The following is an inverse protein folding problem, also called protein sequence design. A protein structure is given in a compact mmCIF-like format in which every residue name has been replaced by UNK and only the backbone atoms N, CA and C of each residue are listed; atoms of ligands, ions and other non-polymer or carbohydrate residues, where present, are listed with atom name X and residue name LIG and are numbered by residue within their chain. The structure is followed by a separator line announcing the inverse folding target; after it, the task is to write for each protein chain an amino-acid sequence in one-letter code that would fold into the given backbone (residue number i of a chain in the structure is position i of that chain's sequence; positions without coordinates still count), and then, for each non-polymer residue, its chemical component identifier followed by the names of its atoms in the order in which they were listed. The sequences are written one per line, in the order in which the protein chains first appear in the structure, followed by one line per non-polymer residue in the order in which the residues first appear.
data_IF_528739562414
#
_entry.id   IF_528739562414
#
_cell.length_a   1.000
_cell.length_b   1.000
_cell.length_c   1.000
_cell.angle_alpha   90.00
_cell.angle_beta   90.00
_cell.angle_gamma   90.00
#
_symmetry.space_group_name_H-M   'P 1'
#
loop_
_entity.id
_entity.type
_entity.pdbx_description
1 polymer ?
#
# COMPACT_ATOMS: atom_id res chain seq x y z
N UNK A 1 -8.12 8.68 -4.12
CA UNK A 1 -9.11 8.99 -2.99
C UNK A 1 -8.07 9.69 -2.00
N UNK A 2 -6.74 9.64 -1.84
CA UNK A 2 -5.93 10.75 -1.65
C UNK A 2 -6.04 12.23 -1.97
N UNK A 3 -5.68 12.32 -2.94
CA UNK A 3 -5.74 13.63 -3.40
C UNK A 3 -7.16 14.46 -3.49
N UNK A 4 -8.18 14.24 -3.16
CA UNK A 4 -9.27 14.60 -2.91
C UNK A 4 -9.58 14.98 -1.55
N UNK A 5 -8.50 14.68 -0.63
CA UNK A 5 -9.23 14.69 1.25
C UNK A 5 -7.86 16.46 1.17
N UNK A 6 -7.10 16.65 0.94
CA UNK A 6 -5.97 17.46 0.65
C UNK A 6 -7.05 19.14 -0.20
N UNK A 7 -8.08 18.77 -1.00
CA UNK A 7 -8.54 20.12 -1.82
C UNK A 7 -9.76 20.62 -0.95
N UNK A 8 -10.20 20.54 0.15
CA UNK A 8 -11.62 20.67 0.68
C UNK A 8 -11.65 21.28 2.28
N UNK A 9 -10.41 21.43 2.63
CA UNK A 9 -10.26 22.10 4.01
C UNK A 9 -8.93 23.28 3.95
N UNK A 10 -9.62 24.23 3.14
CA UNK A 10 -8.01 25.18 3.13
C UNK A 10 -8.73 26.37 4.67
N UNK A 11 -7.71 26.92 5.18
CA UNK A 11 -7.77 27.83 6.03
C UNK A 11 -7.65 27.40 7.23
N UNK A 12 -6.52 26.99 8.25
CA UNK A 12 -6.48 26.80 9.84
C UNK A 12 -5.95 28.12 10.26
N UNK A 13 -7.46 28.57 10.91
CA UNK A 13 -6.74 29.86 11.57
C UNK A 13 -6.42 29.74 12.83
N UNK A 14 -4.88 30.32 12.78
CA UNK A 14 -4.48 30.37 14.09
C UNK A 14 -5.02 31.28 15.23
N UNK A 15 -5.73 30.53 15.98
CA UNK A 15 -6.13 31.37 17.07
C UNK A 15 -5.05 30.85 18.32
N UNK A 16 -4.18 31.77 18.32
CA UNK A 16 -2.80 31.57 19.80
C UNK A 16 -3.29 32.39 20.64
N UNK A 17 -3.69 32.54 21.84
CA UNK A 17 -4.01 32.66 23.06
C UNK A 17 -3.19 34.15 23.22
N UNK A 18 -3.63 35.23 23.46
CA UNK A 18 -2.97 36.43 23.84
C UNK A 18 -2.01 36.55 25.18
N UNK A 19 -1.15 36.65 25.93
CA UNK A 19 -0.33 37.37 26.58
C UNK A 19 0.22 38.00 26.45
N UNK A 20 0.16 39.49 26.96
CA UNK A 20 0.77 40.70 26.74
C UNK A 20 2.07 40.67 27.18
N UNK A 21 2.87 41.87 25.95
CA UNK A 21 4.00 42.35 27.09
C UNK A 21 4.17 43.41 25.63
N UNK A 22 4.41 44.92 25.85
CA UNK A 22 4.61 46.05 25.42
C UNK A 22 5.92 46.07 24.73
N UNK A 23 6.18 47.08 23.72
CA UNK A 23 7.18 47.89 23.37
C UNK A 23 7.73 47.85 21.64
N UNK A 24 7.48 48.80 21.68
CA UNK A 24 8.48 49.52 20.18
C UNK A 24 8.27 49.29 18.63
N UNK A 25 7.79 49.77 17.94
CA UNK A 25 8.16 49.54 16.36
C UNK A 25 9.52 50.19 16.30
N UNK A 26 10.06 49.19 15.41
CA UNK A 26 10.94 49.86 14.15
C UNK A 26 11.06 48.96 13.02
N UNK A 27 11.18 49.92 11.72
CA UNK A 27 11.20 49.06 10.45
C UNK A 27 12.44 48.33 10.20
N UNK A 28 12.45 47.37 9.52
CA UNK A 28 13.49 47.29 8.51
C UNK A 28 12.94 46.03 7.77
N UNK A 29 12.97 46.93 5.98
CA UNK A 29 12.70 45.77 4.88
C UNK A 29 13.96 45.04 4.61
N UNK A 30 14.05 43.82 4.49
CA UNK A 30 14.78 42.59 4.04
C UNK A 30 14.17 41.81 3.32
N UNK A 31 14.38 41.85 1.59
CA UNK A 31 13.84 41.13 1.15
C UNK A 31 14.91 39.87 0.98
N UNK A 32 14.07 38.79 1.09
CA UNK A 32 15.36 37.58 0.48
C UNK A 32 14.16 36.11 0.19
N UNK A 33 14.14 35.88 -1.40
CA UNK A 33 14.10 34.53 -1.62
C UNK A 33 13.16 33.15 -0.96
N UNK A 34 12.32 32.93 -1.64
CA UNK A 34 11.92 31.61 -2.10
C UNK A 34 12.00 30.06 -1.18
N UNK A 35 10.73 29.68 -1.35
CA UNK A 35 10.48 28.10 -0.59
C UNK A 35 9.13 27.90 -2.06
N UNK A 36 10.11 27.27 -2.77
CA UNK A 36 9.33 26.31 -3.82
C UNK A 36 9.14 25.04 -3.18
N UNK A 37 8.60 24.35 -2.52
CA UNK A 37 8.18 23.48 -2.10
C UNK A 37 8.58 22.11 -2.41
N UNK A 38 9.67 22.45 -1.44
CA UNK A 38 10.98 20.91 -2.57
C UNK A 38 9.70 19.61 -2.96
N UNK A 39 9.91 19.21 -3.57
CA UNK A 39 9.52 17.57 -3.53
C UNK A 39 9.78 16.57 -2.84
N UNK A 40 9.04 15.65 -2.40
CA UNK A 40 8.96 14.73 -1.70
C UNK A 40 10.18 13.69 -2.27
N UNK A 41 11.35 14.15 -1.16
CA UNK A 41 12.39 12.90 -1.46
C UNK A 41 11.97 11.80 -0.54
N UNK A 42 11.58 10.88 -0.96
CA UNK A 42 12.03 9.61 -0.41
C UNK A 42 13.00 9.32 -0.66
N UNK A 43 13.52 8.43 0.02
CA UNK A 43 15.18 7.89 0.14
C UNK A 43 15.36 7.39 -0.86
N UNK A 44 15.88 7.33 -1.99
CA UNK A 44 16.33 7.14 -3.33
C UNK A 44 16.53 5.56 -2.90
N UNK A 45 16.23 4.97 -3.24
CA UNK A 45 17.11 2.98 -2.53
C UNK A 45 18.64 3.22 -3.26
N UNK A 46 19.18 2.83 -2.63
CA UNK A 46 20.96 2.83 -2.75
C UNK A 46 21.01 1.65 -4.28
N UNK A 47 22.07 2.71 -5.05
CA UNK A 47 22.66 2.14 -6.18
C UNK A 47 22.29 0.60 -5.96
N UNK A 48 21.86 -0.26 -6.51
CA UNK A 48 21.52 -1.77 -6.38
C UNK A 48 22.87 -1.70 -7.43
N UNK A 49 23.83 -2.76 -6.38
CA UNK A 49 25.20 -3.26 -7.18
C UNK A 49 24.67 -3.83 -8.26
N UNK A 50 25.41 -4.40 -9.44
CA UNK A 50 24.85 -5.37 -10.94
C UNK A 50 24.71 -6.66 -9.90
N UNK A 51 23.49 -7.04 -9.70
CA UNK A 51 23.07 -8.21 -9.49
C UNK A 51 23.23 -9.24 -10.28
N UNK A 52 23.23 -10.68 -9.88
CA UNK A 52 23.27 -11.69 -10.39
C UNK A 52 22.18 -12.22 -11.42
N UNK A 53 22.29 -12.78 -12.48
CA UNK A 53 21.33 -13.07 -13.75
C UNK A 53 20.70 -14.43 -13.10
N UNK A 54 19.16 -13.97 -12.66
CA UNK A 54 18.76 -14.74 -11.75
C UNK A 54 18.10 -15.73 -12.92
N UNK A 55 18.48 -16.46 -13.84
CA UNK A 55 17.93 -17.60 -14.72
C UNK A 55 17.26 -18.25 -13.65
N UNK A 56 16.11 -17.89 -14.79
CA UNK A 56 14.51 -18.98 -14.47
C UNK A 56 13.67 -17.53 -14.27
N UNK A 57 13.59 -16.57 -13.89
CA UNK A 57 12.81 -15.58 -12.82
C UNK A 57 12.16 -14.63 -14.00
N UNK A 58 10.91 -14.68 -14.17
CA UNK A 58 10.15 -13.41 -15.01
C UNK A 58 9.21 -13.02 -14.13
N UNK A 59 9.04 -11.43 -14.23
CA UNK A 59 8.34 -10.49 -13.87
C UNK A 59 7.55 -9.95 -14.98
N UNK A 60 5.85 -9.69 -14.03
CA UNK A 60 4.75 -9.13 -15.32
C UNK A 60 4.28 -8.37 -15.20
N UNK A 61 3.63 -7.81 -15.34
CA UNK A 61 2.55 -6.61 -14.81
C UNK A 61 1.45 -6.57 -15.68
N UNK A 62 -0.17 -6.46 -14.69
CA UNK A 62 -1.11 -5.72 -15.84
C UNK A 62 -1.04 -4.59 -15.59
N UNK A 63 -2.64 -3.77 -15.77
CA UNK A 63 -2.82 -2.20 -16.07
C UNK A 63 -2.24 -1.40 -14.81
N UNK A 64 -2.83 -2.16 -14.01
CA UNK A 64 -3.16 -1.59 -12.02
C UNK A 64 -2.01 -0.39 -12.04
N UNK A 65 -0.62 -1.18 -11.83
CA UNK A 65 0.18 -0.24 -11.66
C UNK A 65 1.61 -1.19 -12.64
N UNK A 66 1.49 -0.48 -13.25
CA UNK A 66 3.34 -1.13 -14.42
C UNK A 66 3.66 0.01 -13.94
N UNK A 67 3.99 0.94 -13.36
CA UNK A 67 5.37 2.16 -12.85
C UNK A 67 6.01 1.42 -11.32
N UNK A 68 5.00 1.02 -10.72
CA UNK A 68 5.53 -0.31 -9.17
C UNK A 68 6.45 -1.23 -10.54
N UNK A 69 5.83 -1.83 -10.87
CA UNK A 69 6.31 -3.20 -11.23
C UNK A 69 7.84 -3.02 -12.06
N UNK A 70 7.61 -2.06 -13.01
CA UNK A 70 8.80 -1.94 -13.44
C UNK A 70 9.97 -1.43 -13.04
N UNK A 71 9.88 -0.68 -11.52
CA UNK A 71 10.73 -0.27 -10.42
C UNK A 71 10.61 -1.86 -9.81
N UNK A 72 10.05 -2.62 -9.21
CA UNK A 72 10.38 -3.51 -9.01
C UNK A 72 11.01 -4.40 -9.67
N UNK A 73 11.07 -4.68 -11.01
CA UNK A 73 11.88 -5.39 -12.06
C UNK A 73 13.10 -5.04 -12.09
N UNK A 74 13.69 -3.52 -11.82
CA UNK A 74 14.79 -2.62 -12.21
C UNK A 74 15.33 -2.84 -10.80
N UNK A 75 14.83 -2.96 -9.52
CA UNK A 75 15.83 -3.47 -7.96
C UNK A 75 16.21 -5.04 -8.49
N UNK A 76 15.38 -5.52 -8.62
CA UNK A 76 15.36 -7.56 -8.80
C UNK A 76 16.60 -7.88 -9.62
N UNK A 77 17.28 -6.42 -10.68
CA UNK A 77 17.62 -6.56 -12.32
C UNK A 77 17.18 -6.96 -13.30
N UNK A 78 16.23 -7.39 -13.34
CA UNK A 78 15.23 -8.27 -14.38
C UNK A 78 15.19 -7.00 -15.37
N UNK A 79 14.23 -7.53 -16.64
CA UNK A 79 13.42 -6.96 -17.56
C UNK A 79 11.99 -7.30 -17.58
N UNK A 80 11.42 -6.37 -17.34
CA UNK A 80 9.55 -6.55 -17.20
C UNK A 80 9.58 -7.20 -18.71
N UNK A 81 8.94 -8.18 -18.23
CA UNK A 81 8.06 -9.73 -19.37
C UNK A 81 7.41 -8.56 -20.06
N UNK A 82 7.44 -9.70 -21.55
CA UNK A 82 6.62 -8.32 -22.38
C UNK A 82 5.00 -9.18 -22.56
N UNK A 83 4.18 -8.77 -22.16
CA UNK A 83 2.90 -9.02 -22.07
C UNK A 83 1.82 -7.89 -22.94
N UNK A 84 0.89 -8.52 -23.85
CA UNK A 84 -0.56 -7.40 -23.94
C UNK A 84 -1.58 -7.89 -22.85
N UNK A 85 -1.99 -6.85 -22.33
CA UNK A 85 -3.48 -6.21 -21.59
C UNK A 85 -3.98 -5.78 -22.01
N UNK A 86 -5.26 -5.76 -23.19
CA UNK A 86 -5.90 -4.94 -23.66
C UNK A 86 -7.71 -5.54 -23.34
N UNK A 87 -8.18 -4.45 -23.98
CA UNK A 87 -9.88 -4.73 -24.12
C UNK A 87 -10.20 -4.87 -25.27
N UNK A 88 -10.98 -5.65 -25.47
CA UNK A 88 -11.74 -6.22 -26.99
C UNK A 88 -12.88 -4.75 -26.82
N UNK A 89 -13.84 -4.56 -27.99
CA UNK A 89 -14.59 -3.66 -28.10
C UNK A 89 -15.57 -3.95 -27.52
N UNK A 90 -16.19 -4.69 -27.00
CA UNK A 90 -17.02 -4.98 -25.52
C UNK A 90 -16.80 -5.07 -24.22
N UNK A 91 -15.11 -4.41 -24.03
CA UNK A 91 -14.69 -4.49 -22.40
C UNK A 91 -13.91 -5.72 -22.11
N UNK A 92 -14.32 -6.90 -22.67
CA UNK A 92 -13.65 -8.13 -22.13
C UNK A 92 -11.50 -8.02 -21.92
N UNK A 93 -11.81 -8.57 -21.43
CA UNK A 93 -9.71 -8.89 -21.31
C UNK A 93 -9.06 -9.14 -22.42
N UNK A 94 -8.29 -8.77 -23.16
CA UNK A 94 -7.62 -9.33 -24.23
C UNK A 94 -5.78 -9.39 -23.71
N UNK A 95 -5.92 -10.89 -23.53
CA UNK A 95 -4.59 -11.11 -23.19
C UNK A 95 -3.26 -12.08 -23.93
N UNK A 96 -2.31 -11.53 -24.04
CA UNK A 96 -1.29 -12.18 -24.54
C UNK A 96 0.02 -12.08 -24.44
N UNK A 97 0.75 -13.37 -23.82
CA UNK A 97 2.00 -13.21 -23.47
C UNK A 97 3.02 -13.35 -24.56
N UNK A 98 3.92 -12.18 -24.61
CA UNK A 98 4.92 -12.60 -25.85
C UNK A 98 6.66 -12.93 -25.53
N UNK A 99 6.20 -14.26 -24.39
CA UNK A 99 7.93 -14.50 -24.23
C UNK A 99 7.66 -15.77 -23.42
N UNK A 100 8.63 -16.86 -24.23
CA UNK A 100 8.71 -18.30 -23.19
C UNK A 100 8.33 -18.22 -21.43
N UNK A 101 7.86 -18.54 -20.85
CA UNK A 101 7.69 -18.92 -19.58
C UNK A 101 7.39 -19.96 -19.07
N UNK A 102 7.70 -21.52 -19.94
CA UNK A 102 7.77 -22.59 -19.53
C UNK A 102 8.60 -23.18 -18.57
N UNK A 103 8.86 -23.65 -17.46
CA UNK A 103 9.46 -23.71 -16.87
C UNK A 103 9.92 -22.75 -15.42
N UNK A 104 9.54 -21.68 -15.73
CA UNK A 104 10.32 -20.41 -15.28
C UNK A 104 9.66 -19.81 -14.00
N UNK A 105 9.97 -19.38 -13.07
CA UNK A 105 9.15 -18.82 -11.66
C UNK A 105 8.93 -17.37 -12.51
N UNK A 106 7.48 -17.28 -11.96
CA UNK A 106 7.03 -16.26 -12.54
C UNK A 106 5.97 -15.33 -11.35
N UNK A 107 6.13 -13.84 -11.47
CA UNK A 107 5.66 -13.14 -10.53
C UNK A 107 4.73 -12.27 -11.67
N UNK A 108 3.82 -11.62 -10.89
CA UNK A 108 2.89 -10.67 -11.26
C UNK A 108 2.62 -10.06 -10.49
N UNK A 109 3.03 -8.72 -10.87
CA UNK A 109 2.44 -7.26 -10.14
C UNK A 109 1.33 -6.55 -10.45
N UNK A 110 0.23 -6.90 -9.69
CA UNK A 110 -0.80 -6.08 -10.12
C UNK A 110 -1.95 -6.09 -8.84
N UNK A 111 -1.83 -5.19 -8.75
CA UNK A 111 -2.41 -4.75 -7.50
C UNK A 111 -4.38 -4.86 -7.77
N UNK A 112 -5.23 -5.11 -6.82
CA UNK A 112 -6.60 -5.27 -6.93
C UNK A 112 -7.18 -3.82 -6.68
N UNK A 113 -6.40 -2.46 -6.73
CA UNK A 113 -7.31 -1.26 -6.86
C UNK A 113 -8.18 -1.21 -7.35
N UNK A 114 -8.55 0.06 -7.61
CA UNK A 114 -9.92 0.60 -8.80
C UNK A 114 -9.01 0.51 -10.14
N UNK A 115 -10.05 0.24 -11.39
CA UNK A 115 -11.26 -0.18 -10.89
C UNK A 115 -11.02 -1.57 -10.66
N UNK A 116 -11.82 -1.60 -9.90
CA UNK A 116 -11.31 -3.22 -8.32
C UNK A 116 -11.42 -4.69 -9.76
N UNK A 117 -12.94 -4.75 -9.86
CA UNK A 117 -13.36 -6.13 -10.88
C UNK A 117 -12.29 -6.28 -12.42
N UNK A 118 -12.00 -5.41 -12.66
CA UNK A 118 -10.76 -5.37 -14.08
C UNK A 118 -9.90 -5.44 -13.47
N UNK A 119 -8.97 -5.26 -12.58
CA UNK A 119 -7.88 -5.46 -12.47
C UNK A 119 -7.56 -6.67 -11.74
N UNK A 120 -8.90 -7.23 -11.18
CA UNK A 120 -8.74 -8.58 -10.45
C UNK A 120 -9.02 -9.78 -11.88
N UNK A 121 -9.87 -9.09 -12.50
CA UNK A 121 -9.83 -10.22 -13.61
C UNK A 121 -8.70 -10.38 -14.79
N UNK A 122 -8.00 -9.17 -14.75
CA UNK A 122 -6.78 -8.83 -15.22
C UNK A 122 -5.60 -10.31 -14.77
N UNK A 123 -6.05 -10.20 -13.22
CA UNK A 123 -4.88 -10.89 -12.49
C UNK A 123 -5.47 -11.93 -12.38
N UNK A 124 -6.56 -12.73 -12.77
CA UNK A 124 -6.88 -14.21 -12.83
C UNK A 124 -6.83 -14.34 -14.32
N UNK A 125 -7.03 -14.15 -15.07
CA UNK A 125 -6.52 -14.37 -16.69
C UNK A 125 -5.22 -14.37 -16.90
N UNK A 126 -4.52 -13.15 -16.18
CA UNK A 126 -2.49 -13.23 -16.37
C UNK A 126 -2.00 -15.11 -15.54
N UNK A 127 -2.83 -15.31 -14.17
CA UNK A 127 -1.82 -16.45 -14.03
C UNK A 127 -2.42 -17.03 -14.61
N UNK A 128 -4.03 -17.86 -15.21
CA UNK A 128 -4.13 -18.66 -16.29
C UNK A 128 -3.84 -19.11 -17.28
N UNK A 129 -2.88 -17.93 -18.38
CA UNK A 129 -2.26 -17.94 -19.15
C UNK A 129 -1.41 -18.41 -18.59
N UNK A 130 -0.45 -17.84 -18.12
CA UNK A 130 1.10 -18.48 -17.62
C UNK A 130 0.82 -20.16 -16.94
N UNK A 131 -0.26 -20.36 -16.25
CA UNK A 131 -0.13 -21.30 -15.91
C UNK A 131 -0.51 -22.58 -17.25
N UNK A 132 -1.15 -22.37 -18.01
CA UNK A 132 -1.90 -23.05 -19.44
C UNK A 132 -0.49 -22.76 -20.41
N UNK A 133 0.81 -21.98 -20.32
CA UNK A 133 2.06 -21.35 -20.88
C UNK A 133 3.12 -22.25 -19.87
N UNK A 134 2.93 -23.46 -19.36
CA UNK A 134 3.67 -24.11 -18.34
C UNK A 134 4.74 -23.45 -17.58
N UNK A 135 4.60 -22.12 -16.81
CA UNK A 135 5.12 -21.73 -15.92
C UNK A 135 5.06 -22.38 -15.09
N UNK A 136 6.52 -23.20 -14.33
CA UNK A 136 6.89 -23.66 -12.94
C UNK A 136 6.06 -23.26 -11.68
N UNK A 137 6.36 -22.37 -11.39
CA UNK A 137 5.74 -21.12 -10.38
C UNK A 137 5.10 -20.23 -10.87
N UNK A 138 3.98 -19.58 -10.03
CA UNK A 138 2.84 -18.31 -10.41
C UNK A 138 2.89 -17.86 -8.78
N UNK A 139 3.46 -16.90 -8.71
CA UNK A 139 3.56 -15.74 -7.30
C UNK A 139 2.67 -14.29 -7.94
N UNK A 140 1.60 -14.28 -7.35
CA UNK A 140 0.88 -13.12 -7.81
C UNK A 140 1.29 -12.01 -6.61
N UNK A 141 1.99 -11.11 -7.36
CA UNK A 141 2.39 -9.76 -5.94
C UNK A 141 0.75 -9.06 -6.19
N UNK A 142 -0.05 -8.65 -4.81
CA UNK A 142 -0.63 -7.85 -4.87
C UNK A 142 -0.73 -6.96 -4.09
N UNK A 143 0.33 -5.60 -3.85
CA UNK A 143 0.16 -4.63 -3.01
C UNK A 143 -0.53 -4.02 -2.93
N UNK A 144 -1.50 -3.46 -2.98
CA UNK A 144 -2.88 -3.58 -2.32
C UNK A 144 -4.13 -4.79 -2.84
N UNK A 145 -4.45 -5.53 -1.67
CA UNK A 145 -4.93 -6.50 -1.71
C UNK A 145 -7.22 -6.00 -1.80
N UNK A 146 -7.65 -5.87 -3.04
CA UNK A 146 -8.87 -5.33 -3.09
C UNK A 146 -9.72 -6.26 -2.65
N UNK A 147 -11.03 -5.85 -1.95
CA UNK A 147 -12.08 -6.33 -1.33
C UNK A 147 -11.76 -7.15 0.01
N UNK A 148 -10.55 -7.15 0.64
CA UNK A 148 -10.00 -7.01 2.00
C UNK A 148 -10.99 -6.89 3.30
N UNK A 149 -12.10 -5.62 3.04
CA UNK A 149 -12.95 -5.19 4.21
C UNK A 149 -14.04 -6.14 4.38
N UNK A 150 -14.53 -6.99 3.31
CA UNK A 150 -15.80 -7.98 3.47
C UNK A 150 -14.66 -9.44 4.16
N UNK A 151 -14.69 -9.03 5.41
CA UNK A 151 -13.49 -10.85 5.80
C UNK A 151 -14.11 -11.45 6.55
N UNK A 152 -15.53 -10.83 7.13
CA UNK A 152 -16.27 -11.34 8.05
C UNK A 152 -18.00 -11.05 7.78
N UNK A 153 -18.81 -11.70 8.58
CA UNK A 153 -19.97 -11.16 8.56
C UNK A 153 -20.30 -10.44 9.38
N UNK A 154 -20.31 -9.18 9.16
CA UNK A 154 -21.29 -8.39 10.03
C UNK A 154 -22.53 -8.08 9.98
N UNK A 155 -23.39 -8.69 9.27
CA UNK A 155 -24.75 -8.89 9.05
C UNK A 155 -25.27 -10.46 8.70
N UNK A 156 -26.67 -10.51 8.31
CA UNK A 156 -26.97 -12.04 7.97
C UNK A 156 -26.84 -11.36 6.68
N UNK A 157 -26.99 -13.11 5.41
CA UNK A 157 -26.56 -12.87 4.12
C UNK A 157 -25.95 -11.88 3.46
N UNK A 158 -24.45 -11.23 4.00
CA UNK A 158 -23.17 -10.98 3.18
C UNK A 158 -22.47 -11.92 3.02
N UNK A 159 -21.71 -11.46 1.78
CA UNK A 159 -20.56 -12.02 0.83
C UNK A 159 -19.07 -12.16 2.07
N UNK A 160 -18.33 -12.94 1.95
CA UNK A 160 -16.77 -12.74 2.67
C UNK A 160 -16.08 -13.00 1.31
N UNK A 161 -15.97 -11.76 0.64
CA UNK A 161 -15.19 -11.26 -0.41
C UNK A 161 -13.99 -11.56 -0.71
N UNK A 162 -13.40 -11.33 0.88
CA UNK A 162 -11.98 -11.23 0.60
C UNK A 162 -12.07 -13.02 0.16
N UNK A 163 -12.68 -13.64 1.11
CA UNK A 163 -11.84 -15.52 0.87
C UNK A 163 -12.37 -15.87 0.05
N UNK A 164 -13.35 -15.01 -0.73
CA UNK A 164 -13.96 -15.41 -2.41
C UNK A 164 -13.10 -14.82 -3.46
N UNK A 165 -12.38 -13.97 -3.35
CA UNK A 165 -11.16 -13.45 -3.94
C UNK A 165 -10.15 -14.22 -4.09
N UNK A 166 -9.51 -14.92 -2.47
CA UNK A 166 -8.44 -16.18 -2.27
C UNK A 166 -9.00 -17.27 -2.69
N UNK A 167 -9.98 -17.95 -2.79
CA UNK A 167 -10.71 -19.15 -3.64
C UNK A 167 -10.50 -18.74 -5.40
N UNK A 168 -10.60 -17.62 -5.73
CA UNK A 168 -10.81 -17.81 -6.96
C UNK A 168 -9.56 -17.53 -7.56
N UNK A 169 -8.56 -16.91 -6.55
CA UNK A 169 -6.64 -17.18 -7.49
C UNK A 169 -6.26 -18.47 -6.91
N UNK A 170 -6.61 -19.12 -6.47
CA UNK A 170 -6.28 -20.45 -5.97
C UNK A 170 -6.95 -21.25 -6.85
N UNK A 171 -8.23 -20.97 -7.70
CA UNK A 171 -8.49 -21.95 -8.47
C UNK A 171 -8.32 -21.42 -10.05
N UNK A 172 -7.74 -20.34 -10.17
CA UNK A 172 -7.13 -19.93 -11.44
C UNK A 172 -5.15 -20.95 -11.73
N UNK A 173 -4.88 -21.03 -9.96
CA UNK A 173 -3.56 -21.63 -10.04
C UNK A 173 -2.10 -20.53 -9.48
N UNK A 174 -2.77 -20.14 -8.57
CA UNK A 174 -1.37 -19.33 -7.94
C UNK A 174 -0.68 -19.81 -6.64
N UNK A 175 0.75 -20.09 -6.84
CA UNK A 175 1.21 -21.04 -5.69
C UNK A 175 1.17 -20.40 -4.93
N UNK A 176 1.84 -18.68 -5.08
CA UNK A 176 2.21 -17.82 -3.71
C UNK A 176 0.95 -16.48 -4.03
N UNK A 177 1.28 -15.92 -3.02
CA UNK A 177 0.51 -14.37 -2.84
C UNK A 177 1.52 -13.95 -1.78
N UNK A 178 2.06 -12.08 -2.55
CA UNK A 178 2.66 -11.66 -1.67
C UNK A 178 1.94 -10.09 -1.73
N UNK A 179 1.56 -9.65 -0.44
CA UNK A 179 0.54 -8.41 -0.27
C UNK A 179 1.42 -7.46 0.76
N UNK A 180 1.22 -6.35 0.57
CA UNK A 180 1.55 -5.43 1.86
C UNK A 180 0.07 -5.20 2.75
N UNK A 181 0.30 -4.92 3.68
CA UNK A 181 -0.67 -4.37 5.11
C UNK A 181 -1.94 -4.93 4.44
N UNK A 182 -2.24 -6.04 4.70
CA UNK A 182 -3.74 -6.53 4.60
C UNK A 182 -4.00 -6.11 5.44
N UNK A 183 -5.85 -5.82 4.68
CA UNK A 183 -6.85 -5.51 5.83
C UNK A 183 -6.63 -5.58 7.41
N UNK A 184 -6.86 -6.69 7.28
CA UNK A 184 -7.16 -8.00 8.54
C UNK A 184 -6.01 -9.02 8.13
N UNK A 185 -5.31 -9.35 9.34
CA UNK A 185 -3.94 -10.43 9.29
C UNK A 185 -4.57 -12.07 9.00
N UNK A 186 -5.89 -12.53 9.64
CA UNK A 186 -6.32 -13.56 9.31
C UNK A 186 -6.78 -13.83 7.82
N UNK A 187 -6.70 -12.55 6.73
CA UNK A 187 -6.95 -12.58 5.31
C UNK A 187 -5.93 -14.27 4.62
N UNK A 188 -4.52 -14.23 5.18
CA UNK A 188 -3.39 -15.09 5.11
C UNK A 188 -4.11 -16.52 5.21
N UNK A 189 -5.29 -16.70 5.85
CA UNK A 189 -6.23 -17.88 6.46
C UNK A 189 -7.08 -18.20 5.37
N UNK A 190 -7.02 -17.33 4.52
CA UNK A 190 -8.41 -17.77 3.27
C UNK A 190 -7.56 -18.57 2.28
N UNK A 191 -6.49 -18.61 2.32
CA UNK A 191 -5.62 -18.90 1.11
C UNK A 191 -5.57 -20.33 2.08
N UNK A 192 -5.61 -21.98 1.19
CA UNK A 192 -5.53 -23.01 1.75
C UNK A 192 -4.21 -23.42 2.10
N UNK A 193 -3.59 -24.57 2.34
CA UNK A 193 -2.25 -25.27 2.96
C UNK A 193 -1.36 -25.14 1.97
N UNK A 194 -1.62 -25.12 0.79
CA UNK A 194 -0.46 -25.12 -0.46
C UNK A 194 -0.07 -23.68 -1.26
N UNK A 195 -0.98 -22.09 -0.47
CA UNK A 195 -0.93 -21.53 -1.34
C UNK A 195 -0.41 -20.38 0.08
N UNK A 196 1.04 -20.20 0.33
CA UNK A 196 1.76 -19.65 1.30
C UNK A 196 1.53 -18.06 0.84
N UNK A 197 0.79 -17.14 1.54
CA UNK A 197 1.10 -15.77 2.02
C UNK A 197 1.70 -14.92 2.38
N UNK A 198 2.32 -14.40 1.89
CA UNK A 198 3.57 -13.40 2.51
C UNK A 198 2.90 -11.99 3.11
N UNK A 199 2.72 -11.55 4.10
CA UNK A 199 1.58 -10.41 3.90
C UNK A 199 3.42 -9.05 4.78
N UNK A 200 3.34 -8.60 3.64
CA UNK A 200 4.51 -7.70 4.39
C UNK A 200 4.02 -6.08 4.87
N UNK A 201 4.92 -5.84 6.03
CA UNK A 201 4.87 -4.30 6.99
C UNK A 201 5.13 -3.18 5.89
N UNK A 202 3.98 -2.66 5.44
CA UNK A 202 4.29 -1.14 4.76
C UNK A 202 5.06 -0.53 5.80
N UNK A 203 4.30 -0.06 7.11
CA UNK A 203 4.75 0.37 7.63
C UNK A 203 6.17 0.89 7.86
N UNK A 204 7.11 0.25 7.82
CA UNK A 204 8.47 0.07 7.93
C UNK A 204 9.18 1.45 7.20
N UNK A 205 8.50 1.10 5.72
CA UNK A 205 9.00 2.33 5.34
C UNK A 205 8.63 3.82 5.89
N UNK A 206 7.77 4.14 6.37
CA UNK A 206 7.44 4.94 6.93
C UNK A 206 8.36 5.47 8.43
N UNK A 207 8.40 4.33 9.19
CA UNK A 207 9.65 4.15 10.29
C UNK A 207 10.51 4.65 9.85
N UNK A 208 11.27 3.93 8.74
CA UNK A 208 12.91 4.88 8.48
C UNK A 208 12.74 5.99 7.85
N UNK A 209 11.12 6.71 7.26
CA UNK A 209 11.74 8.32 6.45
C UNK A 209 11.56 9.03 7.80
N UNK A 210 9.97 8.72 8.74
CA UNK A 210 10.37 9.86 10.31
C UNK A 210 11.46 9.35 11.54
N UNK A 211 12.09 8.71 10.92
CA UNK A 211 13.08 8.28 12.20
C UNK A 211 13.98 8.68 12.02
N UNK A 212 14.32 9.78 10.44
CA UNK A 212 15.53 10.11 9.96
C UNK A 212 14.90 11.65 10.27
N UNK A 213 13.86 11.99 10.71
CA UNK A 213 13.61 13.32 11.03
C UNK A 213 14.02 13.43 12.56
N UNK A 214 14.22 14.90 12.62
CA UNK A 214 14.53 15.44 14.19
C UNK A 214 13.34 15.51 14.35
N UNK A 215 12.59 14.72 15.66
CA UNK A 215 11.27 14.42 15.90
C UNK A 215 11.40 14.81 17.61
N UNK A 216 10.42 16.07 17.80
CA UNK A 216 10.79 16.36 19.25
C UNK A 216 8.90 16.10 19.91
N UNK A 217 9.43 14.98 20.98
CA UNK A 217 8.01 14.58 21.67
C UNK A 217 7.03 13.76 20.43
N UNK A 218 7.27 13.02 19.60
CA UNK A 218 6.15 12.97 19.02
C UNK A 218 5.23 11.69 19.00
N UNK A 219 3.64 11.94 18.42
CA UNK A 219 2.62 11.53 18.94
C UNK A 219 2.43 10.32 17.88
N UNK A 220 2.39 8.88 18.43
CA UNK A 220 1.66 8.25 16.72
C UNK A 220 0.27 8.19 17.42
N UNK A 221 -0.51 8.72 16.37
CA UNK A 221 -2.12 8.66 16.22
C UNK A 221 -2.40 7.55 15.49
N UNK A 222 -3.54 6.57 16.30
CA UNK A 222 -4.58 5.60 15.70
C UNK A 222 -5.53 6.47 15.31
N UNK A 223 -5.95 6.51 14.06
CA UNK A 223 -7.21 7.10 13.53
C UNK A 223 -8.70 6.72 14.01
N UNK A 224 -8.52 5.33 13.98
CA UNK A 224 -9.62 4.47 14.90
C UNK A 224 -9.23 3.03 15.90
N UNK A 225 -10.20 2.91 16.61
CA UNK A 225 -9.79 1.83 17.23
C UNK A 225 -9.49 0.59 16.34
N UNK A 226 -9.82 0.39 15.19
CA UNK A 226 -9.15 -0.90 14.37
C UNK A 226 -7.64 -1.10 13.77
N UNK A 227 -6.95 0.92 13.90
CA UNK A 227 -5.52 0.65 13.71
C UNK A 227 -4.87 1.15 14.98
N UNK A 228 -5.43 0.43 16.36
CA UNK A 228 -4.49 0.90 17.38
C UNK A 228 -3.22 -0.07 17.19
N UNK A 229 -3.70 -1.35 16.77
CA UNK A 229 -2.30 -2.64 16.82
C UNK A 229 -1.43 -1.81 15.53
N UNK A 230 -1.62 -1.32 15.12
CA UNK A 230 -0.85 -0.78 13.53
C UNK A 230 -0.15 0.25 14.12
N UNK A 231 -0.74 1.52 14.47
CA UNK A 231 -0.24 2.71 15.19
C UNK A 231 1.03 1.87 16.58
N UNK A 232 0.60 0.71 17.59
CA UNK A 232 1.67 0.24 18.66
C UNK A 232 2.94 -0.02 17.77
N UNK A 233 2.67 -0.63 16.74
CA UNK A 233 3.72 -1.66 16.18
C UNK A 233 4.88 -0.52 15.24
N UNK A 234 4.07 0.43 15.40
CA UNK A 234 4.98 1.70 14.42
C UNK A 234 5.71 2.40 15.24
N UNK A 235 4.99 2.75 16.75
CA UNK A 235 5.96 3.18 17.48
C UNK A 235 6.58 2.53 18.29
N UNK A 236 6.74 1.01 18.31
CA UNK A 236 7.77 0.21 18.95
C UNK A 236 8.82 0.25 17.60
N UNK A 237 8.60 0.24 16.42
CA UNK A 237 9.38 0.60 15.70
C UNK A 237 10.43 1.59 15.66
N UNK A 238 9.66 3.08 15.84
CA UNK A 238 10.36 3.86 15.88
C UNK A 238 11.51 4.03 17.30
N UNK A 239 10.62 3.87 18.18
CA UNK A 239 11.42 4.03 19.69
C UNK A 239 12.59 3.01 19.12
N UNK A 240 12.58 1.56 18.49
CA UNK A 240 13.69 0.28 18.90
C UNK A 240 14.71 0.75 17.45
N UNK A 241 14.47 1.52 17.14
CA UNK A 241 15.03 1.46 15.34
C UNK A 241 15.90 3.15 15.17
N UNK A 242 15.18 3.78 16.58
CA UNK A 242 15.79 5.48 15.98
C UNK A 242 15.82 6.25 17.19
N UNK A 243 15.75 5.48 18.85
CA UNK A 243 16.13 5.77 19.76
C UNK A 243 15.29 7.41 20.45
N UNK A 244 13.78 6.85 20.15
CA UNK A 244 13.27 7.91 20.70
C UNK A 244 12.35 7.45 21.66
N UNK A 245 12.81 7.78 22.65
CA UNK A 245 11.92 6.67 23.76
C UNK A 245 10.80 7.55 23.94
N UNK A 246 10.54 8.83 24.34
CA UNK A 246 9.51 9.85 24.28
C UNK A 246 8.63 9.49 23.20
N UNK A 247 8.18 8.66 22.33
CA UNK A 247 7.22 8.43 21.52
C UNK A 247 5.99 7.97 21.94
N UNK A 248 5.49 9.16 21.95
CA UNK A 248 3.81 9.11 22.62
C UNK A 248 2.27 8.18 21.65
N UNK A 249 1.61 7.45 22.36
CA UNK A 249 0.57 6.99 21.57
C UNK A 249 -0.64 7.65 21.90
N UNK A 250 -1.60 7.94 21.10
CA UNK A 250 -2.86 8.13 21.03
C UNK A 250 -3.78 7.90 20.06
N UNK A 251 -5.41 7.61 20.03
CA UNK A 251 -6.05 7.18 19.28
C UNK A 251 -7.61 8.14 19.05
N UNK A 252 -8.00 8.46 18.17
CA UNK A 252 -9.54 8.49 17.86
C UNK A 252 -10.58 7.81 18.15
N UNK A 253 -11.33 7.81 19.35
CA UNK A 253 -12.66 7.10 19.14
C UNK A 253 -13.86 8.41 18.33
N UNK A 254 -14.16 7.29 17.67
CA UNK A 254 -14.90 7.83 16.75
C UNK A 254 -16.29 7.28 16.66
N UNK A 255 -17.23 8.32 16.69
CA UNK A 255 -18.71 8.00 16.69
C UNK A 255 -19.35 7.74 16.19
N UNK A 256 -19.80 7.34 14.65
CA UNK A 256 -20.76 7.77 13.17
C UNK A 256 -22.03 7.83 13.61
N UNK A 257 -22.82 8.54 13.04
CA UNK A 257 -24.43 8.17 12.64
C UNK A 257 -24.53 7.16 11.09
N UNK A 258 -23.31 6.57 10.72
CA UNK A 258 -23.15 5.98 9.43
C UNK A 258 -22.04 5.95 8.72
N UNK A 259 -22.21 5.23 8.03
CA UNK A 259 -20.71 5.19 7.25
C UNK A 259 -20.28 6.13 6.11
N UNK A 260 -19.14 6.70 6.63
CA UNK A 260 -18.42 8.13 6.05
C UNK A 260 -19.11 9.62 6.39
N UNK A 261 -20.00 9.33 7.92
CA UNK A 261 -20.76 10.45 8.46
C UNK A 261 -20.57 10.55 10.06
N UNK A 262 -19.72 11.05 10.50
CA UNK A 262 -18.81 11.46 11.71
C UNK A 262 -19.55 12.12 12.71
N UNK A 263 -20.40 11.94 13.72
CA UNK A 263 -20.87 12.43 14.57
C UNK A 263 -20.10 13.40 15.75
N UNK A 264 -19.09 12.39 16.45
CA UNK A 264 -17.93 13.05 17.03
C UNK A 264 -16.75 12.12 17.21
N UNK A 265 -15.85 12.84 17.57
CA UNK A 265 -14.33 12.56 17.77
C UNK A 265 -13.77 12.90 19.00
N UNK A 266 -13.59 11.64 19.89
CA UNK A 266 -12.50 12.11 21.33
C UNK A 266 -11.43 11.81 21.06
N UNK A 267 -10.46 12.25 21.43
CA UNK A 267 -8.98 11.73 21.96
C UNK A 267 -8.84 11.25 23.22
N UNK A 268 -8.04 10.25 22.78
CA UNK A 268 -7.53 9.24 24.10
C UNK A 268 -6.09 9.31 23.75
N UNK A 269 -5.51 9.36 24.83
CA UNK A 269 -4.07 9.05 24.53
C UNK A 269 -3.28 9.28 25.96
#
# INVERSE_FOLDING_TARGET
MFRQLVARHGKFSSVALAVGFAGAALGAQQQTQSAALAEDSFPRAAPVAKQPKINGLKIFSGNANHELAANVAKLVGVQLGKITVERFADGEVNLMVHENVRGKDVYIVQPTCVPVNENLMELLLMVSTMRRSSARRITAVIPYYGYARQDRKMAARVPISAADVARLLEAMGVDRVIAVDLHCGQIQGFFGPHVPVDNLDGGLVGVSYFGNHELVNPVVVSPDAGGVARAKKFREWLVGKYGLPNTGLAMIIKQRIKAGEIDRMDLVG
#
